data_IF_989321552567
#
_entry.id   IF_989321552567
#
_cell.length_a   1.000
_cell.length_b   1.000
_cell.length_c   1.000
_cell.angle_alpha   90.00
_cell.angle_beta   90.00
_cell.angle_gamma   90.00
#
_symmetry.space_group_name_H-M   'P 1'
#
loop_
_entity.id
_entity.type
_entity.pdbx_description
1 polymer ?
#
# COMPACT_ATOMS: atom_id res chain seq x y z
N UNK A 1 5.75 9.05 -22.99
CA UNK A 1 4.49 8.72 -22.15
C UNK A 1 5.15 8.25 -20.69
N UNK A 2 4.39 8.47 -19.38
CA UNK A 2 4.64 7.45 -18.31
C UNK A 2 3.77 6.70 -18.76
N UNK A 3 4.67 5.48 -18.38
CA UNK A 3 3.78 4.16 -19.12
C UNK A 3 2.65 4.00 -17.63
N UNK A 4 1.19 3.70 -17.98
CA UNK A 4 0.47 3.88 -16.87
C UNK A 4 0.50 2.12 -16.50
N UNK A 5 0.76 1.82 -15.23
CA UNK A 5 0.16 0.38 -14.76
C UNK A 5 -0.79 -0.04 -14.89
N UNK A 6 -0.91 -1.35 -15.53
CA UNK A 6 -2.46 -2.39 -15.76
C UNK A 6 -2.43 -3.12 -14.70
N UNK A 7 -2.60 -3.10 -13.68
CA UNK A 7 -2.80 -4.22 -12.49
C UNK A 7 -3.49 -5.59 -12.97
N UNK A 8 -4.44 -5.66 -14.55
CA UNK A 8 -4.37 -7.01 -14.74
C UNK A 8 -3.39 -7.72 -15.70
N UNK A 9 -2.37 -7.25 -16.11
CA UNK A 9 -0.81 -7.59 -16.69
C UNK A 9 -0.27 -7.60 -15.50
N UNK A 10 -0.10 -9.34 -15.35
CA UNK A 10 1.06 -9.87 -14.36
C UNK A 10 2.19 -9.32 -14.73
N UNK A 11 2.95 -8.77 -15.58
CA UNK A 11 3.94 -7.97 -16.18
C UNK A 11 4.08 -6.89 -15.12
N UNK A 12 3.54 -6.07 -15.37
CA UNK A 12 3.38 -4.74 -14.78
C UNK A 12 2.70 -4.73 -13.01
N UNK A 13 2.16 -5.87 -12.73
CA UNK A 13 1.90 -6.19 -11.06
C UNK A 13 3.56 -6.39 -10.40
N UNK A 14 4.17 -7.07 -11.16
CA UNK A 14 5.61 -7.52 -10.95
C UNK A 14 6.22 -6.73 -11.07
N UNK A 15 6.29 -5.42 -12.05
CA UNK A 15 6.70 -4.62 -11.62
C UNK A 15 6.41 -3.59 -10.67
N UNK A 16 5.67 -3.04 -10.20
CA UNK A 16 4.97 -2.61 -9.16
C UNK A 16 5.48 -3.26 -8.10
N UNK A 17 5.41 -4.58 -7.90
CA UNK A 17 5.98 -5.67 -6.66
C UNK A 17 7.45 -5.01 -6.65
N UNK A 18 8.32 -4.95 -7.08
CA UNK A 18 9.63 -4.61 -7.34
C UNK A 18 9.70 -3.24 -6.99
N UNK A 19 8.70 -2.38 -7.59
CA UNK A 19 8.91 -1.22 -6.65
C UNK A 19 8.76 -1.06 -5.31
N UNK A 20 7.79 -1.98 -4.88
CA UNK A 20 7.70 -1.87 -3.65
C UNK A 20 8.62 -2.17 -2.47
N UNK A 21 9.57 -3.28 -3.30
CA UNK A 21 10.77 -3.92 -2.68
C UNK A 21 12.14 -2.88 -2.65
N UNK A 22 11.88 -1.82 -3.71
CA UNK A 22 12.84 -1.19 -3.85
C UNK A 22 12.87 -0.03 -2.94
N UNK A 23 11.73 0.52 -2.15
CA UNK A 23 11.49 1.55 -1.31
C UNK A 23 11.54 0.79 0.26
N UNK A 24 11.43 -0.55 0.21
CA UNK A 24 11.68 -1.10 1.61
C UNK A 24 13.09 -1.10 1.60
N UNK A 25 13.93 -1.86 0.81
CA UNK A 25 15.27 -1.38 0.69
C UNK A 25 16.32 -0.40 0.77
N UNK A 26 15.23 0.98 0.16
CA UNK A 26 15.85 2.17 0.46
C UNK A 26 15.25 2.32 1.91
N UNK A 27 14.24 2.46 2.81
CA UNK A 27 14.01 2.17 3.80
C UNK A 27 14.98 1.72 4.94
N UNK A 28 15.69 0.52 4.49
CA UNK A 28 16.36 -0.54 5.25
C UNK A 28 17.91 0.30 5.50
N UNK A 29 18.41 0.94 4.40
CA UNK A 29 19.47 1.50 4.00
C UNK A 29 19.70 3.17 4.20
N UNK A 30 19.00 3.92 5.13
CA UNK A 30 18.97 5.13 5.34
C UNK A 30 17.83 5.37 6.90
N UNK A 31 18.37 4.34 7.80
CA UNK A 31 18.21 4.38 9.17
C UNK A 31 17.80 5.65 9.82
N UNK A 32 18.59 7.15 9.36
CA UNK A 32 17.79 8.42 9.85
C UNK A 32 16.47 8.51 9.23
N UNK A 33 16.21 7.47 8.22
CA UNK A 33 14.72 7.80 8.62
C UNK A 33 13.74 6.91 9.13
N UNK A 34 14.11 6.04 9.64
CA UNK A 34 13.58 4.92 10.31
C UNK A 34 12.17 5.18 10.88
N UNK A 35 12.29 6.33 11.72
CA UNK A 35 10.77 6.66 12.25
C UNK A 35 9.90 7.41 11.61
N UNK A 36 10.31 7.86 10.50
CA UNK A 36 9.56 9.19 9.67
C UNK A 36 9.22 7.84 8.07
N UNK A 37 9.60 6.67 8.12
CA UNK A 37 9.32 6.14 7.06
C UNK A 37 8.14 4.70 7.66
N UNK A 38 7.44 4.05 6.16
CA UNK A 38 6.45 2.89 6.25
C UNK A 38 7.65 1.80 6.70
N UNK A 39 7.14 1.04 7.20
CA UNK A 39 7.97 -0.40 7.07
C UNK A 39 7.35 -1.76 6.43
N UNK A 40 7.69 -2.45 5.47
CA UNK A 40 7.16 -3.01 4.50
C UNK A 40 7.00 -4.40 4.94
N UNK A 41 5.62 -4.63 5.11
CA UNK A 41 5.53 -6.08 5.37
C UNK A 41 5.17 -7.57 4.49
N UNK A 42 5.91 -7.59 3.70
CA UNK A 42 5.21 -8.49 2.38
C UNK A 42 4.96 -10.18 2.82
N UNK A 43 3.71 -10.50 2.38
CA UNK A 43 3.01 -11.50 2.32
C UNK A 43 2.36 -12.39 0.79
N UNK A 44 3.53 -12.78 0.09
CA UNK A 44 3.43 -13.25 -1.16
C UNK A 44 2.12 -14.66 -1.56
N UNK A 45 2.22 -15.08 0.08
CA UNK A 45 1.57 -16.51 0.16
C UNK A 45 0.67 -16.14 0.23
N UNK A 46 -0.58 -15.01 1.37
CA UNK A 46 -1.42 -15.05 1.64
C UNK A 46 -2.55 -15.02 0.58
N UNK A 47 -2.41 -14.07 -0.38
CA UNK A 47 -3.42 -13.89 -1.54
C UNK A 47 -3.05 -15.27 -2.82
N UNK A 48 -3.84 -15.95 -3.42
CA UNK A 48 -3.51 -16.45 -4.37
C UNK A 48 -3.48 -15.52 -6.26
N UNK A 49 -4.36 -14.46 -5.65
CA UNK A 49 -4.47 -13.48 -6.74
C UNK A 49 -3.69 -12.28 -5.89
N UNK A 50 -2.98 -11.35 -7.44
CA UNK A 50 -3.02 -10.00 -7.01
C UNK A 50 -1.17 -9.66 -6.14
N UNK A 51 -1.07 -8.58 -5.42
CA UNK A 51 -0.18 -8.85 -4.57
C UNK A 51 -0.04 -8.00 -3.04
N UNK A 52 0.29 -8.57 -2.20
CA UNK A 52 -0.08 -8.11 -0.63
C UNK A 52 1.09 -7.42 -0.02
N UNK A 53 1.09 -6.57 0.74
CA UNK A 53 1.73 -6.10 1.45
C UNK A 53 0.83 -5.71 2.88
N UNK A 54 1.70 -5.16 3.88
CA UNK A 54 1.07 -4.40 5.11
C UNK A 54 2.32 -3.78 5.34
N UNK A 55 1.59 -2.55 6.56
CA UNK A 55 2.58 -1.45 7.44
C UNK A 55 2.16 -1.71 8.98
N UNK A 56 3.57 -2.09 9.78
CA UNK A 56 3.30 -2.09 11.68
C UNK A 56 3.31 -0.28 11.49
N UNK A 57 3.98 0.51 10.47
CA UNK A 57 4.26 1.84 11.37
C UNK A 57 3.72 3.11 9.85
N UNK A 58 3.43 3.72 10.27
CA UNK A 58 2.79 4.99 8.99
C UNK A 58 3.18 6.14 9.41
N UNK A 59 4.40 7.08 9.15
CA UNK A 59 4.34 8.29 9.63
C UNK A 59 3.24 9.01 9.40
N UNK A 60 2.41 9.25 7.97
CA UNK A 60 1.52 9.90 8.05
C UNK A 60 0.09 9.65 9.29
N UNK A 61 0.24 8.59 9.85
CA UNK A 61 -0.85 8.46 11.13
C UNK A 61 0.04 8.90 12.08
N UNK A 62 1.20 8.55 12.42
CA UNK A 62 1.76 9.38 13.60
C UNK A 62 1.79 10.83 13.41
N UNK A 63 2.20 11.51 12.60
CA UNK A 63 1.88 12.78 12.14
C UNK A 63 0.21 13.29 12.68
N UNK A 64 -0.10 12.78 12.23
CA UNK A 64 -1.97 12.89 12.29
C UNK A 64 -2.76 13.10 13.99
N UNK A 65 -1.61 12.13 14.52
CA UNK A 65 -1.96 12.38 16.03
C UNK A 65 -1.29 12.84 16.46
N UNK A 66 -0.18 13.30 16.44
CA UNK A 66 0.61 14.37 17.18
C UNK A 66 0.36 15.64 17.02
N UNK A 67 -0.11 15.69 15.92
CA UNK A 67 -0.94 16.84 15.45
C UNK A 67 -2.30 17.53 15.52
N UNK A 68 -3.19 16.52 15.67
CA UNK A 68 -4.58 16.80 15.71
C UNK A 68 -5.29 17.00 14.59
N UNK A 69 -4.71 15.99 13.56
CA UNK A 69 -5.43 16.10 11.88
C UNK A 69 -5.87 14.59 11.53
N UNK A 70 -6.65 13.94 13.02
CA UNK A 70 -7.20 12.29 12.51
C UNK A 70 -8.65 12.63 11.88
N UNK A 71 -8.91 13.60 11.58
CA UNK A 71 -9.94 14.24 10.62
C UNK A 71 -10.03 13.86 9.49
N UNK A 72 -8.60 14.37 9.19
CA UNK A 72 -7.90 14.65 7.78
C UNK A 72 -7.52 13.35 7.16
N UNK A 73 -6.94 12.46 8.06
CA UNK A 73 -6.20 11.53 7.98
C UNK A 73 -6.67 9.94 7.07
N UNK A 74 -7.84 9.71 7.31
CA UNK A 74 -8.95 8.53 6.42
C UNK A 74 -9.02 9.44 4.74
N UNK A 75 -8.83 10.90 4.63
CA UNK A 75 -8.79 11.28 3.12
C UNK A 75 -7.57 10.95 2.81
N UNK A 76 -6.63 11.63 3.50
CA UNK A 76 -5.60 10.59 2.48
C UNK A 76 -5.12 9.65 2.53
N UNK A 77 -5.62 8.73 3.06
CA UNK A 77 -5.52 7.10 3.06
C UNK A 77 -6.65 6.95 1.72
N UNK A 78 -7.43 7.67 1.79
CA UNK A 78 -8.34 6.88 0.51
C UNK A 78 -8.20 7.20 -0.85
N UNK A 79 -6.83 8.30 -1.14
CA UNK A 79 -5.81 8.70 -2.34
C UNK A 79 -5.20 7.56 -3.09
N UNK A 80 -4.82 5.96 -1.66
CA UNK A 80 -4.80 4.91 -2.75
C UNK A 80 -5.32 4.42 -3.40
N UNK A 81 -7.18 4.34 -2.86
CA UNK A 81 -8.11 3.73 -3.79
C UNK A 81 -8.38 4.02 -5.20
N UNK A 82 -7.83 5.44 -5.07
CA UNK A 82 -7.64 6.32 -6.68
C UNK A 82 -6.84 6.23 -7.31
N UNK A 83 -5.55 5.73 -6.66
CA UNK A 83 -4.44 5.71 -7.27
C UNK A 83 -4.09 3.97 -8.15
N UNK A 84 -5.22 3.14 -7.08
CA UNK A 84 -4.86 1.86 -7.82
C UNK A 84 -6.46 1.59 -8.42
N UNK A 85 -7.44 2.27 -8.46
CA UNK A 85 -8.41 2.61 -9.71
C UNK A 85 -8.10 2.75 -10.91
N UNK A 86 -7.06 4.04 -10.99
CA UNK A 86 -6.67 4.61 -12.23
C UNK A 86 -5.28 3.42 -13.08
N UNK A 87 -5.15 2.20 -11.81
CA UNK A 87 -4.32 1.48 -12.72
C UNK A 87 -4.65 0.09 -12.97
N UNK A 88 -6.32 0.18 -13.42
CA UNK A 88 -7.03 -0.35 -13.25
C UNK A 88 -6.92 -2.01 -12.43
N UNK A 89 -6.73 -1.46 -10.77
CA UNK A 89 -7.20 -2.14 -10.45
C UNK A 89 -8.16 -1.93 -8.82
N UNK A 90 -7.91 -2.69 -8.30
CA UNK A 90 -9.55 -3.13 -6.79
C UNK A 90 -7.93 -2.95 -5.43
N UNK A 91 -8.08 -2.38 -4.87
CA UNK A 91 -7.71 -2.26 -3.55
C UNK A 91 -8.46 -2.72 -2.40
N UNK A 92 -8.16 -3.96 -2.17
CA UNK A 92 -9.05 -4.60 -1.22
C UNK A 92 -8.11 -4.25 0.72
N UNK A 93 -8.85 -3.93 1.71
CA UNK A 93 -8.16 -3.56 2.48
C UNK A 93 -8.86 -3.50 3.60
N UNK A 94 -9.21 -4.27 4.99
CA UNK A 94 -9.57 -4.55 5.87
C UNK A 94 -9.66 -3.79 7.04
N UNK A 95 -8.54 -3.19 7.32
CA UNK A 95 -7.91 -1.65 8.67
C UNK A 95 -6.92 -1.30 8.08
N UNK A 96 -6.91 0.15 8.63
CA UNK A 96 -5.91 1.04 9.14
C UNK A 96 -4.88 1.80 10.02
N UNK A 97 -4.12 1.58 10.38
CA UNK A 97 -3.77 2.74 11.33
C UNK A 97 -4.84 3.82 11.61
N UNK A 98 -4.70 4.36 10.24
CA UNK A 98 -5.91 5.77 10.71
C UNK A 98 -6.91 5.32 11.35
N UNK A 99 -7.83 4.18 10.87
CA UNK A 99 -8.77 3.87 11.62
C UNK A 99 -8.63 2.89 12.82
N UNK A 100 -7.32 2.74 13.27
CA UNK A 100 -7.08 2.62 15.07
C UNK A 100 -7.65 1.32 14.93
N UNK A 101 -6.70 0.49 13.67
CA UNK A 101 -6.34 -0.83 13.13
C UNK A 101 -4.85 -1.16 13.57
N UNK A 102 -4.47 -2.60 13.70
CA UNK A 102 -3.22 -2.56 14.08
C UNK A 102 -2.24 -2.69 13.10
N UNK A 103 -2.49 -2.31 11.54
CA UNK A 103 -1.81 -2.78 10.22
C UNK A 103 -2.69 -1.68 9.47
N UNK A 104 -2.20 -1.22 8.52
CA UNK A 104 -2.56 -0.72 6.72
C UNK A 104 -2.05 -2.40 6.12
N UNK A 105 -3.17 -2.98 6.06
CA UNK A 105 -3.17 -3.77 5.00
C UNK A 105 -3.24 -2.75 3.41
N UNK A 106 -2.75 -3.87 2.12
CA UNK A 106 -2.76 -3.18 0.96
C UNK A 106 -2.81 -4.76 0.31
N UNK A 107 -4.03 -4.97 -0.54
CA UNK A 107 -4.50 -6.31 -1.52
C UNK A 107 -4.32 -5.73 -2.62
N UNK A 108 -3.75 -5.38 -3.73
CA UNK A 108 -3.52 -4.84 -4.66
C UNK A 108 -4.46 -6.16 -5.98
N UNK A 109 -5.51 -5.66 -6.94
CA UNK A 109 -5.92 -7.08 -7.53
C UNK A 109 -6.24 -6.23 -9.06
N UNK A 110 -6.27 -6.33 -10.09
CA UNK A 110 -6.41 -6.73 -11.27
C UNK A 110 -8.13 -6.70 -11.00
N UNK A 111 -8.80 -5.62 -11.57
CA UNK A 111 -10.28 -5.10 -12.11
C UNK A 111 -11.53 -6.32 -12.47
N UNK A 112 -10.41 -6.87 -13.31
CA UNK A 112 -10.94 -7.73 -14.04
C UNK A 112 -10.47 -9.56 -13.65
N UNK A 113 -10.31 -9.06 -12.39
CA UNK A 113 -10.26 -10.85 -11.41
C UNK A 113 -11.78 -10.86 -10.85
N UNK A 114 -11.98 -11.71 -10.99
CA UNK A 114 -13.03 -12.52 -10.52
C UNK A 114 -13.06 -13.04 -8.88
N UNK A 115 -13.90 -12.72 -8.31
CA UNK A 115 -13.99 -13.73 -6.84
C UNK A 115 -12.20 -14.01 -6.31
N UNK A 116 -11.72 -12.81 -6.52
CA UNK A 116 -9.97 -13.05 -6.13
C UNK A 116 -9.81 -13.30 -4.88
N UNK A 117 -8.81 -14.16 -4.21
CA UNK A 117 -8.86 -15.34 -3.29
C UNK A 117 -7.15 -15.00 -2.68
#
# INVERSE_FOLDING_TARGET
AMSSIDFNKETDMKKFAERMHQAEEWAQTHPEYQDKTWDFHFDEKRHKDGFYYHFTRCPLEKFARENGYLDLLPLCCDIDHIAVERNKGVLHREQTLATGGTICDYWFVGDQTKNPR
#
